data_IF_503485978044
#
_entry.id   IF_503485978044
#
_cell.length_a   1.000
_cell.length_b   1.000
_cell.length_c   1.000
_cell.angle_alpha   90.00
_cell.angle_beta   90.00
_cell.angle_gamma   90.00
#
_symmetry.space_group_name_H-M   'P 1'
#
loop_
_entity.id
_entity.type
_entity.pdbx_description
1 polymer ?
#
# COMPACT_ATOMS: atom_id res chain seq x y z
N UNK A 1 -0.13 -2.33 1.13
CA UNK A 1 -0.53 -3.23 0.20
C UNK A 1 -2.24 -4.10 0.63
N UNK A 2 -2.42 -3.63 -0.30
CA UNK A 2 -4.23 -4.95 -0.04
C UNK A 2 -5.23 -3.85 0.60
N UNK A 3 -5.17 -2.38 1.47
CA UNK A 3 -6.17 -1.58 1.76
C UNK A 3 -7.67 -1.52 0.79
N UNK A 4 -7.66 -1.80 -0.37
CA UNK A 4 -8.16 -1.90 -1.49
C UNK A 4 -7.63 -0.85 -2.65
N UNK A 5 -7.02 -0.34 -2.41
CA UNK A 5 -6.08 0.52 -3.36
C UNK A 5 -6.15 0.08 -4.64
N UNK A 6 -5.78 0.69 -5.60
CA UNK A 6 -6.07 0.56 -7.11
C UNK A 6 -3.87 0.49 -7.27
N UNK A 7 -3.83 -0.04 -8.55
CA UNK A 7 -2.58 -0.05 -9.38
C UNK A 7 -2.22 1.74 -9.23
N UNK A 8 -2.83 2.72 -9.73
CA UNK A 8 -2.92 4.28 -9.57
C UNK A 8 -2.65 4.72 -8.27
N UNK A 9 -3.21 4.13 -7.51
CA UNK A 9 -3.19 4.69 -6.20
C UNK A 9 -1.45 4.81 -5.49
N UNK A 10 -1.15 3.23 -5.38
CA UNK A 10 0.32 2.40 -5.35
C UNK A 10 1.43 3.37 -6.04
N UNK A 11 0.99 3.64 -7.36
CA UNK A 11 1.91 4.35 -8.22
C UNK A 11 2.06 6.17 -7.58
N UNK A 12 0.48 6.35 -7.15
CA UNK A 12 0.71 7.86 -6.84
C UNK A 12 1.12 7.98 -5.37
N UNK A 13 1.23 7.00 -4.57
CA UNK A 13 2.10 6.58 -3.40
C UNK A 13 3.50 6.53 -3.21
N UNK A 14 4.23 5.84 -3.89
CA UNK A 14 5.40 5.97 -4.52
C UNK A 14 6.14 7.47 -4.97
N UNK A 15 5.47 7.64 -6.07
CA UNK A 15 5.37 9.27 -6.92
C UNK A 15 5.86 10.20 -5.43
N UNK A 16 4.39 10.23 -4.69
CA UNK A 16 4.77 11.61 -3.68
C UNK A 16 6.49 10.98 -2.68
N UNK A 17 6.18 10.55 -2.23
CA UNK A 17 7.20 9.70 -1.24
C UNK A 17 8.80 9.90 -2.27
N UNK A 18 9.07 9.76 -3.71
CA UNK A 18 9.89 9.95 -4.45
C UNK A 18 10.33 11.48 -4.69
N UNK A 19 9.07 12.77 -4.48
CA UNK A 19 9.18 14.13 -5.03
C UNK A 19 9.44 14.90 -3.48
N UNK A 20 9.55 14.16 -2.66
CA UNK A 20 9.73 15.16 -1.57
C UNK A 20 11.10 15.73 -1.56
N UNK A 21 11.19 16.71 -0.83
CA UNK A 21 12.88 17.49 -1.07
C UNK A 21 13.71 16.33 -0.36
N UNK A 22 14.11 15.85 0.57
CA UNK A 22 14.83 14.51 0.67
C UNK A 22 14.05 13.28 0.32
N UNK A 23 14.17 12.86 0.00
CA UNK A 23 13.54 10.99 -0.15
C UNK A 23 14.51 10.42 1.36
N UNK A 24 13.22 9.58 1.48
CA UNK A 24 13.42 8.83 2.92
C UNK A 24 14.33 7.73 2.80
N UNK A 25 15.31 6.94 3.43
CA UNK A 25 16.39 6.30 3.16
C UNK A 25 15.73 4.75 3.11
N UNK A 26 14.91 4.95 3.66
CA UNK A 26 13.68 3.25 4.27
C UNK A 26 12.44 3.74 4.05
N UNK A 27 11.99 3.03 3.12
CA UNK A 27 10.64 3.34 2.81
C UNK A 27 9.66 1.39 2.79
N UNK A 28 9.46 1.14 4.03
CA UNK A 28 8.45 -0.11 4.46
C UNK A 28 7.20 0.05 3.62
N UNK A 29 7.48 -1.58 2.70
CA UNK A 29 6.02 -1.41 2.04
C UNK A 29 5.52 -2.62 2.89
N UNK A 30 4.33 -2.65 3.66
CA UNK A 30 3.90 -3.65 4.19
C UNK A 30 2.95 -3.95 3.39
N UNK A 31 2.45 -5.37 3.50
CA UNK A 31 1.29 -5.99 2.88
C UNK A 31 0.23 -5.79 4.43
N UNK A 32 -0.96 -6.02 3.94
CA UNK A 32 -2.63 -5.97 4.78
C UNK A 32 -2.21 -7.20 4.93
N UNK A 33 -2.36 -7.68 6.78
CA UNK A 33 -2.43 -8.37 7.22
C UNK A 33 -4.04 -8.82 7.82
N UNK A 34 -4.53 -9.62 7.13
CA UNK A 34 -6.07 -9.76 7.35
C UNK A 34 -6.60 -10.57 8.80
N UNK A 35 -6.91 -9.35 9.77
CA UNK A 35 -7.73 -10.28 11.01
C UNK A 35 -8.72 -10.19 11.47
N UNK A 36 -9.57 -11.18 11.44
CA UNK A 36 -11.00 -11.43 11.65
C UNK A 36 -11.71 -10.29 12.66
N UNK A 37 -13.05 -9.92 12.10
CA UNK A 37 -13.40 -8.76 13.58
C UNK A 37 -13.33 -7.17 12.69
N UNK A 38 -11.85 -7.15 12.05
CA UNK A 38 -11.93 -5.68 11.49
C UNK A 38 -12.39 -5.46 10.17
N UNK A 39 -12.46 -4.33 9.86
CA UNK A 39 -13.25 -4.00 8.68
C UNK A 39 -12.66 -4.71 7.58
N UNK A 40 -10.95 -4.57 7.29
CA UNK A 40 -10.55 -5.02 6.22
C UNK A 40 -10.49 -6.59 6.14
N UNK A 41 -11.07 -7.17 7.23
CA UNK A 41 -10.75 -8.87 7.33
C UNK A 41 -11.11 -9.57 6.00
N UNK A 42 -12.22 -8.85 5.12
CA UNK A 42 -12.82 -9.69 3.83
C UNK A 42 -12.36 -8.88 2.38
N UNK A 43 -11.40 -7.97 3.14
CA UNK A 43 -10.83 -7.43 1.38
C UNK A 43 -9.65 -8.14 0.92
N UNK A 44 -10.00 -8.29 -0.63
CA UNK A 44 -9.35 -8.65 -1.53
C UNK A 44 -8.44 -9.04 -1.66
N UNK A 45 -7.55 -9.97 -1.90
CA UNK A 45 -6.03 -10.29 -2.09
C UNK A 45 -5.66 -9.50 -3.13
N UNK A 46 -4.04 -8.73 -2.77
CA UNK A 46 -3.55 -7.87 -3.95
C UNK A 46 -2.86 -9.03 -5.21
N UNK A 47 -3.15 -8.48 -6.17
CA UNK A 47 -2.59 -8.71 -7.45
C UNK A 47 -1.59 -8.69 -7.43
N UNK A 48 -0.86 -10.34 -7.98
CA UNK A 48 0.82 -10.08 -8.08
C UNK A 48 1.65 -9.35 -9.32
N UNK A 49 0.48 -8.69 -9.69
CA UNK A 49 0.83 -8.03 -11.08
C UNK A 49 -0.28 -7.46 -12.06
#
# INVERSE_FOLDING_TARGET
MGLGETVTDRAGLLLQLANLPTPPESVPINMLVKVKGTPLADNDDVDAF
#
